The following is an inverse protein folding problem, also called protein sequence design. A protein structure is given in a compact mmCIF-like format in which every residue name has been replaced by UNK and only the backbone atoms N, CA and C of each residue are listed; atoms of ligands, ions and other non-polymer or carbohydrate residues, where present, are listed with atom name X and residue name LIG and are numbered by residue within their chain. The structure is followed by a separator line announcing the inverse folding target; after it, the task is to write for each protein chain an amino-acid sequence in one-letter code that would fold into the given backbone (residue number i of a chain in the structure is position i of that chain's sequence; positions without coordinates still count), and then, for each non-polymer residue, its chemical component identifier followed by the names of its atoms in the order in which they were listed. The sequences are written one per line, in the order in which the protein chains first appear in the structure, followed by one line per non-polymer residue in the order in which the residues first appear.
data_IF_024323430635
#
_entry.id   IF_024323430635
#
_cell.length_a   1.000
_cell.length_b   1.000
_cell.length_c   1.000
_cell.angle_alpha   90.00
_cell.angle_beta   90.00
_cell.angle_gamma   90.00
#
_symmetry.space_group_name_H-M   'P 1'
#
loop_
_entity.id
_entity.type
_entity.pdbx_description
1 polymer ?
#
# COMPACT_ATOMS: atom_id res chain seq x y z
N UNK A 1 27.05 22.74 15.51
CA UNK A 1 25.88 23.91 15.61
C UNK A 1 25.13 23.89 14.97
N UNK A 2 25.47 24.15 13.51
CA UNK A 2 24.96 24.86 12.03
C UNK A 2 24.24 23.31 11.42
N UNK A 3 24.33 21.90 11.61
CA UNK A 3 23.61 20.95 11.42
C UNK A 3 22.70 20.45 12.14
N UNK A 4 22.95 20.44 13.73
CA UNK A 4 21.83 20.00 14.28
C UNK A 4 20.57 21.21 14.31
N UNK A 5 20.47 22.72 13.80
CA UNK A 5 19.59 23.72 13.47
C UNK A 5 19.05 22.68 12.30
N UNK A 6 20.02 22.89 11.23
CA UNK A 6 19.10 22.28 10.43
C UNK A 6 18.45 21.18 10.40
N UNK A 7 18.41 19.87 10.78
CA UNK A 7 17.89 18.88 11.14
C UNK A 7 16.51 19.72 11.85
N UNK A 8 16.54 19.87 13.14
CA UNK A 8 15.81 20.84 13.90
C UNK A 8 14.65 20.98 12.56
N UNK A 9 15.16 22.47 12.07
CA UNK A 9 14.33 23.08 10.89
C UNK A 9 13.46 21.95 9.77
N UNK A 10 14.40 21.23 9.25
CA UNK A 10 13.54 20.38 8.60
C UNK A 10 12.63 19.07 8.91
N UNK A 11 13.11 18.93 10.54
CA UNK A 11 11.48 18.13 11.21
C UNK A 11 10.36 19.15 11.27
N UNK A 12 10.86 20.20 11.91
CA UNK A 12 9.41 21.42 11.81
C UNK A 12 9.16 21.52 10.61
N UNK A 13 9.62 21.98 9.58
CA UNK A 13 8.85 21.87 8.30
C UNK A 13 8.32 20.78 7.73
N UNK A 14 8.35 19.54 8.03
CA UNK A 14 7.77 18.04 7.69
C UNK A 14 6.35 18.26 8.59
N UNK A 15 7.07 18.19 10.10
CA UNK A 15 5.41 18.21 10.91
C UNK A 15 4.55 19.61 10.95
N UNK A 16 5.55 20.80 10.12
CA UNK A 16 4.20 21.81 9.70
C UNK A 16 3.71 21.12 8.65
N UNK A 17 4.61 20.47 7.50
CA UNK A 17 3.70 20.55 6.41
C UNK A 17 2.64 18.81 6.33
N UNK A 18 2.69 17.99 7.39
CA UNK A 18 2.10 16.97 7.55
C UNK A 18 1.02 17.33 8.66
N UNK A 19 0.53 18.46 9.41
CA UNK A 19 -0.20 18.87 10.42
C UNK A 19 -1.00 20.32 9.24
N UNK A 20 -0.43 20.75 8.53
CA UNK A 20 -1.13 21.64 6.90
C UNK A 20 -2.08 20.41 5.88
N UNK A 21 -1.33 19.39 6.10
CA UNK A 21 -2.11 18.17 5.37
C UNK A 21 -3.06 17.61 5.94
N UNK A 22 -2.94 17.46 7.41
CA UNK A 22 -4.49 16.94 8.01
C UNK A 22 -5.55 18.07 8.34
N UNK A 23 -4.75 19.23 8.69
CA UNK A 23 -5.46 20.72 8.57
C UNK A 23 -6.98 20.44 7.44
N UNK A 24 -6.43 20.30 6.07
CA UNK A 24 -6.77 19.85 5.07
C UNK A 24 -7.39 18.77 5.17
N UNK A 25 -7.24 17.68 5.92
CA UNK A 25 -8.03 16.65 5.56
C UNK A 25 -9.61 16.52 6.48
N UNK A 26 -10.08 17.73 6.37
CA UNK A 26 -11.56 17.63 6.89
C UNK A 26 -12.34 16.65 5.40
N UNK A 27 -11.34 16.69 4.46
CA UNK A 27 -12.50 15.97 3.34
C UNK A 27 -11.86 14.29 3.52
N UNK A 28 -13.28 13.51 3.66
CA UNK A 28 -13.62 12.53 3.25
C UNK A 28 -13.44 12.67 1.81
N UNK A 29 -12.69 12.10 0.84
CA UNK A 29 -12.88 12.20 -0.69
C UNK A 29 -14.37 11.37 -0.78
N UNK A 30 -15.64 11.87 -0.58
CA UNK A 30 -16.38 11.62 -1.21
C UNK A 30 -16.09 12.23 -2.90
N UNK A 31 -15.40 11.49 -3.81
CA UNK A 31 -15.67 11.66 -5.18
C UNK A 31 -17.20 10.81 -5.22
N UNK A 32 -18.13 11.27 -6.72
CA UNK A 32 -19.04 10.41 -6.53
C UNK A 32 -18.63 8.97 -6.82
N UNK A 33 -18.95 7.82 -6.21
CA UNK A 33 -19.60 6.52 -6.71
C UNK A 33 -20.47 7.07 -7.79
N UNK A 34 -20.22 7.43 -9.32
CA UNK A 34 -21.30 7.37 -10.54
C UNK A 34 -22.07 5.78 -10.11
N UNK A 35 -23.14 5.47 -9.91
CA UNK A 35 -24.06 4.12 -10.20
C UNK A 35 -23.67 3.62 -11.85
N UNK A 36 -23.01 2.66 -12.40
CA UNK A 36 -23.08 2.13 -13.14
C UNK A 36 -22.34 2.00 -14.42
N UNK A 37 -21.26 2.97 -14.26
CA UNK A 37 -19.64 3.01 -14.69
C UNK A 37 -18.44 2.00 -14.05
N UNK A 38 -18.53 2.64 -12.89
CA UNK A 38 -17.21 2.15 -12.03
C UNK A 38 -17.83 1.87 -10.72
N UNK A 39 -17.51 0.79 -10.45
CA UNK A 39 -18.00 0.13 -9.14
C UNK A 39 -17.19 -0.10 -7.69
N UNK A 40 -16.75 1.41 -7.11
CA UNK A 40 -16.16 1.50 -5.89
C UNK A 40 -17.10 0.94 -4.72
N UNK A 41 -16.43 0.44 -3.91
CA UNK A 41 -16.93 0.27 -2.29
C UNK A 41 -15.75 0.63 -1.41
N UNK A 42 -16.23 1.93 -0.11
CA UNK A 42 -15.01 2.32 0.84
C UNK A 42 -16.06 1.83 2.03
N UNK A 43 -15.25 1.41 2.82
CA UNK A 43 -15.96 1.57 4.76
C UNK A 43 -14.69 1.96 5.48
N UNK A 44 -15.01 2.51 6.62
CA UNK A 44 -13.81 2.65 7.54
C UNK A 44 -13.27 4.20 6.95
N UNK A 45 -12.32 4.35 8.07
CA UNK A 45 -11.84 5.32 8.23
C UNK A 45 -10.75 5.72 6.86
N UNK A 46 -10.87 6.25 6.19
CA UNK A 46 -9.26 5.39 5.07
C UNK A 46 -9.94 6.33 3.68
N UNK A 47 -8.44 6.64 3.21
CA UNK A 47 -8.93 7.89 2.01
C UNK A 47 -8.17 6.81 0.85
N UNK A 48 -9.20 6.93 -0.34
CA UNK A 48 -8.34 6.98 -1.76
C UNK A 48 -8.44 8.11 -2.32
N UNK A 49 -7.70 7.85 -3.34
CA UNK A 49 -7.27 8.81 -3.84
C UNK A 49 -6.28 8.97 -5.47
N UNK A 50 -6.73 9.47 -6.45
CA UNK A 50 -5.85 9.58 -7.47
C UNK A 50 -5.12 11.02 -8.25
N UNK A 51 -4.14 10.73 -9.01
CA UNK A 51 -3.71 12.20 -9.60
C UNK A 51 -4.19 12.96 -10.63
N UNK A 52 -4.70 11.93 -11.40
CA UNK A 52 -4.88 12.35 -12.95
C UNK A 52 -6.39 11.82 -13.89
N UNK A 53 -7.04 11.06 -12.24
CA UNK A 53 -8.33 10.91 -13.04
C UNK A 53 -9.35 10.40 -11.94
N UNK A 54 -9.94 9.42 -11.63
CA UNK A 54 -11.08 8.93 -10.63
C UNK A 54 -11.04 7.68 -9.95
N UNK A 55 -11.20 7.87 -8.86
CA UNK A 55 -11.23 6.44 -8.38
C UNK A 55 -12.01 5.42 -9.04
N UNK A 56 -11.70 4.13 -9.41
CA UNK A 56 -12.78 2.78 -10.67
C UNK A 56 -12.22 1.27 -9.91
N UNK A 57 -12.87 0.83 -9.60
CA UNK A 57 -13.37 -0.34 -9.37
C UNK A 57 -12.45 -0.89 -8.10
N UNK A 58 -12.91 -0.53 -7.09
CA UNK A 58 -11.77 -0.60 -5.85
C UNK A 58 -12.86 -0.84 -4.69
N UNK A 59 -12.08 -2.40 -4.34
CA UNK A 59 -12.85 -2.14 -2.57
C UNK A 59 -12.57 -2.15 -1.47
N UNK A 60 -12.01 -1.04 -0.60
CA UNK A 60 -11.26 -0.59 0.30
C UNK A 60 -12.08 -0.93 1.46
N UNK A 61 -11.59 -1.53 2.33
CA UNK A 61 -12.36 -1.82 3.61
C UNK A 61 -11.41 -1.80 4.97
N UNK A 62 -11.13 -1.20 5.72
CA UNK A 62 -10.78 -1.00 7.05
C UNK A 62 -10.36 0.96 7.69
N UNK A 63 -9.65 0.68 8.58
CA UNK A 63 -9.11 2.27 9.27
C UNK A 63 -7.95 2.47 8.88
N UNK A 64 -7.47 3.60 9.00
CA UNK A 64 -5.81 4.16 8.97
C UNK A 64 -5.60 3.70 7.39
N UNK A 65 -6.00 3.29 6.43
CA UNK A 65 -5.70 2.96 5.31
C UNK A 65 -5.42 3.93 3.76
N UNK A 66 -4.59 3.77 3.16
CA UNK A 66 -4.73 4.51 1.94
C UNK A 66 -4.47 3.62 0.56
N UNK A 67 -5.06 4.30 -0.91
CA UNK A 67 -5.10 3.56 -1.74
C UNK A 67 -5.00 4.84 -2.32
N UNK A 68 -3.49 4.94 -2.97
CA UNK A 68 -3.26 6.21 -4.57
C UNK A 68 -2.87 5.21 -5.47
N UNK A 69 -3.57 6.16 -6.61
CA UNK A 69 -3.21 5.57 -7.67
C UNK A 69 -3.12 4.25 -8.41
N UNK A 70 -4.02 4.07 -7.73
CA UNK A 70 -4.53 2.50 -7.86
C UNK A 70 -5.98 1.39 -7.88
N UNK A 71 -5.97 1.60 -9.66
CA UNK A 71 -7.70 1.18 -9.91
C UNK A 71 -7.68 0.02 -9.73
N UNK A 72 -8.74 -0.89 -9.83
CA UNK A 72 -8.87 -2.23 -9.89
C UNK A 72 -8.23 -2.98 -8.94
N UNK A 73 -8.77 -2.72 -7.44
CA UNK A 73 -7.69 -2.91 -6.53
C UNK A 73 -8.63 -2.90 -5.37
N UNK A 74 -8.51 -4.45 -4.51
CA UNK A 74 -9.08 -4.66 -3.45
C UNK A 74 -8.19 -4.60 -2.25
N UNK A 75 -8.61 -3.09 -1.10
CA UNK A 75 -7.77 -3.66 -0.07
C UNK A 75 -8.65 -3.50 1.28
N UNK A 76 -8.10 -5.12 1.87
CA UNK A 76 -9.18 -5.22 3.49
C UNK A 76 -7.63 -5.35 4.41
N UNK A 77 -7.62 -4.28 5.27
CA UNK A 77 -6.86 -3.91 6.40
C UNK A 77 -7.10 -3.04 6.55
N UNK A 78 -6.42 -2.68 8.01
CA UNK A 78 -5.88 -1.39 8.81
C UNK A 78 -4.94 -1.08 8.62
N UNK A 79 -4.53 0.25 8.54
CA UNK A 79 -2.69 0.46 8.68
C UNK A 79 -1.84 0.41 7.29
N UNK A 80 -2.91 -0.15 6.27
CA UNK A 80 -2.00 -0.37 4.82
C UNK A 80 -2.32 0.24 3.77
N UNK A 81 -1.80 0.16 2.85
CA UNK A 81 -1.38 1.00 1.90
C UNK A 81 -1.25 0.27 0.58
N UNK A 82 -1.73 0.56 -0.20
CA UNK A 82 -1.55 0.59 -1.88
C UNK A 82 -1.66 1.66 -2.68
N UNK A 83 -0.02 2.02 -3.34
CA UNK A 83 0.00 2.76 -4.23
C UNK A 83 0.83 2.64 -5.51
N UNK A 84 0.44 3.26 -6.39
CA UNK A 84 1.02 2.87 -8.00
C UNK A 84 0.98 1.34 -8.10
N UNK A 85 0.24 0.90 -7.91
CA UNK A 85 -0.05 -0.32 -7.82
C UNK A 85 -1.45 -0.97 -7.97
N UNK A 86 -2.32 -0.56 -9.81
CA UNK A 86 -3.45 -1.16 -10.25
C UNK A 86 -3.63 -2.96 -10.34
N UNK A 87 -4.53 -3.36 -10.44
CA UNK A 87 -4.70 -4.51 -10.26
C UNK A 87 -4.80 -5.37 -9.50
N UNK A 88 -4.06 -4.87 -7.80
CA UNK A 88 -3.52 -5.63 -6.91
C UNK A 88 -4.71 -5.80 -5.45
N UNK A 89 -4.28 -6.80 -4.91
CA UNK A 89 -5.01 -7.33 -4.08
C UNK A 89 -4.17 -7.23 -2.54
N UNK A 90 -4.79 -6.24 -1.63
CA UNK A 90 -3.88 -6.38 -0.31
C UNK A 90 -4.76 -6.89 1.09
N UNK A 91 -4.33 -7.91 1.52
CA UNK A 91 -4.99 -8.18 2.60
C UNK A 91 -4.30 -8.08 4.13
N UNK A 92 -4.83 -7.41 4.64
CA UNK A 92 -3.87 -7.80 6.41
C UNK A 92 -3.51 -6.54 6.53
N UNK A 93 -3.33 -6.51 8.11
CA UNK A 93 -2.48 -5.29 9.22
C UNK A 93 -1.47 -4.88 8.78
N UNK A 94 -0.81 -3.34 8.38
CA UNK A 94 0.26 -3.00 8.15
C UNK A 94 0.77 -3.74 6.90
N UNK A 95 -0.14 -4.00 5.68
CA UNK A 95 0.45 -4.99 4.48
C UNK A 95 0.24 -3.44 3.87
N UNK A 96 2.01 -3.57 2.41
CA UNK A 96 1.78 -2.47 1.91
C UNK A 96 2.30 -3.48 0.26
N UNK A 97 1.54 -2.40 -0.69
CA UNK A 97 1.68 -2.87 -2.04
C UNK A 97 1.96 -1.45 -2.72
N UNK A 98 3.24 -1.29 -2.99
CA UNK A 98 3.83 -0.03 -3.76
C UNK A 98 4.67 -0.39 -5.21
N UNK A 99 4.29 0.43 -6.55
CA UNK A 99 4.47 0.44 -7.33
C UNK A 99 4.61 -1.43 -7.77
N UNK A 100 3.73 -2.18 -7.70
CA UNK A 100 3.91 -3.53 -7.98
C UNK A 100 2.57 -3.81 -8.45
N UNK A 101 2.24 -3.53 -10.01
CA UNK A 101 1.07 -3.87 -10.52
C UNK A 101 0.60 -5.28 -10.83
N UNK A 102 -0.44 -5.75 -10.75
CA UNK A 102 -1.66 -6.85 -10.51
C UNK A 102 -0.24 -7.55 -8.95
N UNK A 103 0.40 -6.79 -8.53
CA UNK A 103 0.59 -7.72 -7.16
C UNK A 103 -0.46 -8.50 -5.97
N UNK A 104 -0.12 -9.53 -5.03
CA UNK A 104 -1.03 -9.64 -4.24
C UNK A 104 -0.37 -9.55 -3.33
N UNK A 105 -0.66 -9.62 -1.89
CA UNK A 105 -0.24 -9.40 -0.71
C UNK A 105 -1.83 -9.69 0.35
N UNK A 106 -0.67 -10.81 1.18
CA UNK A 106 -2.02 -10.95 2.05
C UNK A 106 -1.24 -11.40 3.43
N UNK A 107 -1.44 -10.96 4.25
CA UNK A 107 -0.51 -11.47 5.97
C UNK A 107 -0.65 -9.79 6.47
N UNK A 108 -0.17 -10.05 7.93
CA UNK A 108 0.36 -8.71 8.63
C UNK A 108 1.94 -8.44 8.57
N UNK A 109 1.78 -7.34 8.29
CA UNK A 109 3.21 -6.23 7.72
C UNK A 109 3.88 -7.28 6.21
N UNK A 110 3.30 -8.16 5.52
CA UNK A 110 3.28 -8.58 4.18
C UNK A 110 3.88 -7.54 3.29
N UNK A 111 4.64 -7.72 2.23
CA UNK A 111 4.86 -6.53 1.24
C UNK A 111 5.32 -7.01 0.08
N UNK A 112 4.77 -5.84 -0.72
CA UNK A 112 5.51 -6.29 -2.43
C UNK A 112 5.82 -4.38 -2.81
N UNK A 113 6.97 -4.63 -3.27
CA UNK A 113 7.76 -3.16 -3.32
C UNK A 113 8.28 -3.53 -4.76
N UNK A 114 7.87 -2.58 -6.39
CA UNK A 114 8.36 -2.89 -7.70
C UNK A 114 8.59 -3.99 -7.91
N UNK A 115 7.78 -4.70 -7.88
CA UNK A 115 7.70 -6.40 -7.97
C UNK A 115 6.20 -6.27 -8.98
N UNK A 116 6.21 -6.23 -9.71
CA UNK A 116 4.82 -6.96 -10.54
C UNK A 116 4.72 -7.89 -10.87
N UNK A 117 3.59 -8.18 -10.64
CA UNK A 117 2.79 -9.96 -11.18
C UNK A 117 3.67 -10.69 -10.04
N UNK A 118 3.50 -10.32 -8.53
CA UNK A 118 4.50 -11.21 -7.90
C UNK A 118 2.94 -11.67 -6.76
N UNK A 119 3.84 -11.95 -6.07
CA UNK A 119 2.91 -12.61 -4.24
C UNK A 119 3.71 -12.36 -3.41
N UNK A 120 3.25 -12.04 -1.69
CA UNK A 120 3.76 -12.05 -0.51
C UNK A 120 2.69 -12.19 0.03
N UNK A 121 2.59 -13.96 0.39
CA UNK A 121 1.68 -14.53 1.51
C UNK A 121 2.48 -14.83 2.39
N UNK A 122 1.88 -14.35 3.62
CA UNK A 122 2.31 -14.84 5.52
C UNK A 122 2.62 -13.50 6.03
N UNK A 123 3.12 -13.83 6.97
CA UNK A 123 3.13 -12.19 7.77
C UNK A 123 4.37 -12.35 7.92
N UNK A 124 4.95 -10.88 7.52
CA UNK A 124 6.31 -10.42 7.19
C UNK A 124 6.99 -11.06 6.41
N UNK A 125 6.09 -11.41 5.13
CA UNK A 125 6.78 -12.00 3.86
C UNK A 125 6.99 -11.02 2.91
N UNK A 126 7.71 -10.83 2.20
CA UNK A 126 8.21 -9.93 1.13
C UNK A 126 8.44 -10.20 0.12
N UNK A 127 8.33 -9.42 -1.44
CA UNK A 127 9.06 -9.72 -2.34
C UNK A 127 9.14 -7.84 -2.80
N UNK A 128 10.33 -7.69 -3.54
CA UNK A 128 11.24 -6.62 -3.26
C UNK A 128 12.34 -6.63 -5.15
N UNK A 129 11.92 -5.72 -5.98
CA UNK A 129 12.75 -5.59 -7.23
C UNK A 129 12.73 -6.81 -7.72
N UNK A 130 11.66 -7.58 -7.54
CA UNK A 130 11.09 -9.07 -8.70
C UNK A 130 10.12 -9.02 -8.88
N UNK A 131 10.09 -9.49 -10.26
CA UNK A 131 8.82 -9.23 -10.91
C UNK A 131 8.56 -11.01 -11.27
N UNK A 132 7.03 -10.75 -11.21
CA UNK A 132 6.50 -12.47 -11.39
C UNK A 132 7.37 -13.56 -10.68
N UNK A 133 7.52 -12.77 -9.31
CA UNK A 133 7.88 -14.55 -7.79
C UNK A 133 6.95 -14.24 -6.97
N UNK A 134 7.33 -15.47 -5.95
CA UNK A 134 6.61 -15.89 -5.18
C UNK A 134 7.53 -15.19 -3.83
N UNK A 135 6.78 -14.87 -2.53
CA UNK A 135 7.41 -15.17 -1.24
C UNK A 135 6.15 -15.94 -0.49
N UNK A 136 5.83 -17.14 -0.02
CA UNK A 136 5.32 -18.24 0.49
C UNK A 136 5.73 -18.76 1.95
N UNK A 137 5.22 -17.97 3.15
CA UNK A 137 5.20 -18.41 4.35
C UNK A 137 5.33 -17.38 5.29
N UNK A 138 5.36 -17.13 6.42
CA UNK A 138 5.88 -16.02 7.39
C UNK A 138 7.43 -15.62 7.15
N UNK A 139 7.58 -14.42 7.44
CA UNK A 139 8.90 -14.17 6.76
C UNK A 139 9.92 -14.82 5.44
N UNK A 140 9.14 -14.93 4.59
CA UNK A 140 9.09 -15.86 3.18
C UNK A 140 9.97 -14.48 2.84
N UNK A 141 10.68 -13.81 1.60
CA UNK A 141 11.44 -13.20 1.07
C UNK A 141 12.30 -13.67 -0.14
N UNK A 142 11.61 -12.98 -1.37
CA UNK A 142 12.45 -12.64 -2.67
C UNK A 142 12.99 -11.55 -2.81
N UNK A 143 14.23 -11.27 -3.64
CA UNK A 143 14.40 -10.07 -3.41
C UNK A 143 15.65 -9.89 -4.52
N UNK A 144 15.63 -9.17 -5.61
CA UNK A 144 16.63 -9.13 -7.31
C UNK A 144 16.71 -9.85 -7.73
N UNK A 145 15.71 -11.01 -7.78
CA UNK A 145 15.09 -12.41 -8.49
C UNK A 145 13.97 -12.43 -9.19
N UNK A 146 14.05 -12.44 -10.36
CA UNK A 146 12.61 -12.45 -11.39
C UNK A 146 12.09 -14.18 -11.57
N UNK A 147 10.93 -14.49 -11.96
CA UNK A 147 10.65 -15.94 -11.91
C UNK A 147 11.14 -16.79 -10.85
N UNK A 148 11.08 -16.60 -9.36
CA UNK A 148 11.45 -17.13 -8.21
C UNK A 148 10.61 -17.41 -7.15
N UNK A 149 10.36 -18.42 -6.29
CA UNK A 149 9.25 -19.09 -5.63
C UNK A 149 10.31 -19.50 -4.35
N UNK A 150 10.04 -18.21 -3.07
CA UNK A 150 10.31 -18.52 -1.40
C UNK A 150 9.39 -19.33 -1.22
N UNK A 151 9.88 -20.69 -0.28
CA UNK A 151 8.66 -21.53 0.60
C UNK A 151 9.27 -21.73 1.98
N UNK A 152 8.79 -21.10 3.04
CA UNK A 152 9.00 -21.19 4.26
C UNK A 152 8.24 -20.87 5.19
N UNK A 153 9.15 -20.62 6.51
CA UNK A 153 8.74 -19.39 7.65
C UNK A 153 10.56 -18.83 7.62
N UNK A 154 10.89 -17.95 6.65
CA UNK A 154 11.87 -17.01 7.15
C UNK A 154 12.60 -17.06 8.49
N UNK A 155 13.61 -16.64 8.64
CA UNK A 155 13.82 -16.82 9.90
C UNK A 155 12.82 -15.49 10.87
N UNK A 156 12.64 -16.31 12.36
CA UNK A 156 11.92 -15.23 13.37
C UNK A 156 12.95 -14.53 13.68
N UNK A 157 12.88 -12.93 13.70
CA UNK A 157 13.29 -12.05 13.70
C UNK A 157 14.05 -11.91 15.44
#
# INVERSE_FOLDING_TARGET
RRDAFLKKSALAVSVALLLSAQAQAQAILIGPIQPGEDNSFLVGESVAGRSIDKVRNVWLIGDDSFLLDSNRTVLLGNNSGVVNSPGSVSLGHDALIADSEWGTVAGKEASLISSRQSSAIGAFSSVQDSTSSVALGHGSQVSGENNVVSVGAGPEG
#
